data_IF_591296506219
#
_entry.id   IF_591296506219
#
_cell.length_a   1.000
_cell.length_b   1.000
_cell.length_c   1.000
_cell.angle_alpha   90.00
_cell.angle_beta   90.00
_cell.angle_gamma   90.00
#
_symmetry.space_group_name_H-M   'P 1'
#
loop_
_entity.id
_entity.type
_entity.pdbx_description
1 polymer ?
#
# COMPACT_ATOMS: atom_id res chain seq x y z
N UNK A 1 -15.17 18.51 -9.93
CA UNK A 1 -15.13 17.48 -9.33
C UNK A 1 -14.92 17.47 -7.70
N UNK A 2 -15.73 17.05 -7.07
CA UNK A 2 -15.72 17.33 -5.81
C UNK A 2 -14.96 16.42 -5.24
N UNK A 3 -13.42 17.11 -4.62
CA UNK A 3 -12.54 16.77 -3.42
C UNK A 3 -12.56 15.95 -3.04
N UNK A 4 -13.78 15.43 -2.04
CA UNK A 4 -13.38 14.73 -1.01
C UNK A 4 -14.33 13.18 -2.19
N UNK A 5 -15.14 12.81 -3.61
CA UNK A 5 -15.20 12.12 -4.06
C UNK A 5 -13.79 11.61 -4.71
N UNK A 6 -12.70 12.10 -5.24
CA UNK A 6 -11.60 12.40 -6.05
C UNK A 6 -10.53 11.37 -5.20
N UNK A 7 -10.68 11.79 -3.50
CA UNK A 7 -10.19 11.20 -2.26
C UNK A 7 -10.33 9.85 -2.48
N UNK A 8 -11.72 9.44 -2.59
CA UNK A 8 -12.52 7.93 -2.00
C UNK A 8 -12.39 7.35 -3.41
N UNK A 9 -12.00 8.06 -4.23
CA UNK A 9 -11.79 6.95 -5.78
C UNK A 9 -10.96 7.15 -6.58
N UNK A 10 -9.69 6.68 -7.09
CA UNK A 10 -8.21 6.96 -7.39
C UNK A 10 -8.12 6.30 -9.36
N UNK A 11 -8.27 7.09 -10.14
CA UNK A 11 -7.77 6.46 -11.19
C UNK A 11 -7.33 5.50 -11.28
N UNK A 12 -7.34 4.42 -12.05
CA UNK A 12 -6.83 3.04 -12.48
C UNK A 12 -6.78 2.12 -13.68
N UNK A 13 -5.97 1.50 -13.61
CA UNK A 13 -6.11 0.71 -15.10
C UNK A 13 -5.77 -0.99 -14.59
N UNK A 14 -6.55 -1.88 -15.40
CA UNK A 14 -6.79 -3.35 -15.30
C UNK A 14 -5.93 -3.65 -16.34
N UNK A 15 -5.00 -5.00 -16.56
CA UNK A 15 -4.58 -5.45 -17.71
C UNK A 15 -4.60 -6.36 -17.72
N UNK A 16 -4.18 -7.12 -19.17
CA UNK A 16 -4.03 -8.97 -19.06
C UNK A 16 -3.27 -9.54 -18.00
N UNK A 17 -1.91 -8.23 -17.42
CA UNK A 17 -1.35 -9.01 -16.38
C UNK A 17 -2.56 -9.56 -15.17
N UNK A 18 -3.19 -8.23 -14.57
CA UNK A 18 -3.99 -8.62 -13.70
C UNK A 18 -4.99 -9.62 -13.77
N UNK A 19 -5.51 -10.09 -14.81
CA UNK A 19 -6.24 -10.95 -14.91
C UNK A 19 -6.47 -11.58 -16.79
N UNK A 20 -5.43 -12.22 -16.43
CA UNK A 20 -4.83 -13.24 -18.15
C UNK A 20 -5.83 -13.48 -19.12
N UNK A 21 -6.82 -14.33 -18.22
CA UNK A 21 -8.02 -14.78 -19.09
C UNK A 21 -9.30 -14.05 -19.12
N UNK A 22 -9.23 -12.87 -18.77
CA UNK A 22 -10.05 -12.22 -18.66
C UNK A 22 -9.83 -10.23 -19.37
N UNK A 23 -8.74 -10.39 -19.73
CA UNK A 23 -8.47 -8.74 -20.52
C UNK A 23 -7.56 -8.94 -21.36
N UNK A 24 -7.32 -8.58 -22.66
CA UNK A 24 -6.34 -9.07 -23.48
C UNK A 24 -5.57 -7.91 -23.52
N UNK A 25 -4.15 -8.36 -23.56
CA UNK A 25 -2.91 -8.04 -23.28
C UNK A 25 -2.41 -6.59 -23.99
N UNK A 26 -3.54 -6.29 -25.21
CA UNK A 26 -3.38 -5.26 -25.75
C UNK A 26 -4.57 -4.45 -25.19
N UNK A 27 -5.53 -4.91 -24.43
CA UNK A 27 -6.23 -4.31 -24.57
C UNK A 27 -7.27 -3.53 -23.18
N UNK A 28 -6.08 -2.92 -22.22
CA UNK A 28 -6.01 -2.88 -20.96
C UNK A 28 -8.14 -2.13 -20.32
N UNK A 29 -8.20 -1.96 -19.45
CA UNK A 29 -9.62 -1.46 -19.32
C UNK A 29 -9.26 -0.37 -17.97
N UNK A 30 -9.65 0.86 -18.24
CA UNK A 30 -9.67 2.16 -17.85
C UNK A 30 -11.08 2.25 -16.74
N UNK A 31 -10.56 2.28 -15.51
CA UNK A 31 -11.49 2.01 -14.69
C UNK A 31 -10.81 3.13 -12.88
N UNK A 32 -11.84 2.88 -11.73
CA UNK A 32 -11.66 3.19 -10.93
C UNK A 32 -11.22 2.62 -9.53
N UNK A 33 -10.65 2.73 -8.36
CA UNK A 33 -10.15 2.22 -7.53
C UNK A 33 -10.61 2.51 -6.21
N UNK A 34 -11.32 1.82 -5.08
CA UNK A 34 -11.11 1.85 -3.98
C UNK A 34 -10.21 0.92 -2.97
N UNK A 35 -9.97 1.82 -1.87
CA UNK A 35 -9.15 1.20 -0.85
C UNK A 35 -10.08 0.32 0.25
N UNK A 36 -9.36 -0.44 0.46
CA UNK A 36 -10.22 -1.91 1.07
C UNK A 36 -9.66 -1.84 2.03
N UNK A 37 -10.09 -2.10 3.57
CA UNK A 37 -10.06 -2.15 4.58
C UNK A 37 -10.75 -3.10 5.53
N UNK A 38 -9.58 -3.45 6.62
CA UNK A 38 -9.97 -5.06 7.28
C UNK A 38 -10.64 -4.55 8.45
N UNK A 39 -11.42 -4.24 8.91
CA UNK A 39 -12.46 -3.62 10.24
C UNK A 39 -12.67 -4.40 11.17
N UNK A 40 -12.86 -4.47 12.26
CA UNK A 40 -13.31 -4.93 13.46
C UNK A 40 -14.13 -4.27 14.44
N UNK A 41 -14.95 -4.58 14.88
CA UNK A 41 -16.18 -4.01 15.72
C UNK A 41 -15.06 -4.82 17.12
N UNK A 42 -14.80 -3.82 18.22
CA UNK A 42 -14.69 -3.80 19.82
C UNK A 42 -15.64 -4.18 20.26
N UNK A 43 -15.68 -5.60 20.54
CA UNK A 43 -17.07 -6.18 21.51
C UNK A 43 -16.73 -6.23 23.06
N UNK A 44 -16.21 -5.43 23.92
CA UNK A 44 -15.66 -5.29 25.42
C UNK A 44 -16.05 -6.22 26.30
N UNK A 45 -17.51 -6.36 25.66
CA UNK A 45 -18.44 -7.59 26.34
C UNK A 45 -17.80 -8.63 26.61
N UNK A 46 -17.01 -9.05 25.54
CA UNK A 46 -16.60 -10.53 25.12
C UNK A 46 -15.31 -10.50 24.85
N UNK A 47 -14.57 -10.90 25.84
CA UNK A 47 -13.47 -11.24 26.24
C UNK A 47 -12.39 -11.74 25.05
N UNK A 48 -13.05 -13.04 25.20
CA UNK A 48 -12.75 -13.99 24.21
C UNK A 48 -12.30 -13.78 23.01
N UNK A 49 -13.73 -13.11 22.34
CA UNK A 49 -13.52 -12.24 21.02
C UNK A 49 -12.61 -11.74 20.59
N UNK A 50 -11.99 -10.77 21.40
CA UNK A 50 -11.44 -9.54 21.75
C UNK A 50 -9.72 -10.32 21.49
N UNK A 51 -9.41 -11.09 22.63
CA UNK A 51 -8.50 -12.14 22.72
C UNK A 51 -8.28 -12.96 21.40
N UNK A 52 -9.05 -13.37 20.92
CA UNK A 52 -8.74 -14.19 19.47
C UNK A 52 -8.74 -13.32 18.00
N UNK A 53 -9.26 -11.71 18.43
CA UNK A 53 -8.96 -10.73 17.50
C UNK A 53 -7.59 -10.52 17.47
N UNK A 54 -7.35 -10.35 18.76
CA UNK A 54 -5.51 -10.04 19.14
C UNK A 54 -4.57 -11.17 18.11
N UNK A 55 -4.84 -12.41 18.53
CA UNK A 55 -4.00 -13.06 18.19
C UNK A 55 -4.31 -13.30 16.80
N UNK A 56 -5.00 -12.92 16.21
CA UNK A 56 -5.02 -12.87 14.76
C UNK A 56 -4.37 -12.28 14.14
N UNK A 57 -4.44 -10.88 14.56
CA UNK A 57 -3.81 -9.85 14.22
C UNK A 57 -2.24 -10.09 14.34
N UNK A 58 -1.70 -10.42 15.28
CA UNK A 58 -0.35 -11.24 15.71
C UNK A 58 0.47 -12.31 14.61
N UNK A 59 -0.31 -12.93 14.54
CA UNK A 59 -0.03 -14.12 13.37
C UNK A 59 0.04 -13.58 12.06
N UNK A 60 -1.13 -13.00 11.89
CA UNK A 60 -1.38 -12.38 10.30
C UNK A 60 -0.15 -11.28 10.19
N UNK A 61 0.28 -10.19 10.76
CA UNK A 61 1.46 -9.54 10.73
C UNK A 61 2.62 -10.01 10.59
N UNK A 62 2.56 -10.95 11.45
CA UNK A 62 4.05 -11.55 11.34
C UNK A 62 4.04 -12.00 10.65
N UNK A 63 2.99 -12.98 9.58
CA UNK A 63 3.30 -13.66 8.77
C UNK A 63 3.46 -13.18 7.31
N UNK A 64 2.82 -11.95 7.40
CA UNK A 64 2.60 -11.29 6.48
C UNK A 64 3.59 -11.64 5.40
N UNK A 65 5.00 -11.56 5.12
CA UNK A 65 5.44 -11.55 4.04
C UNK A 65 5.55 -12.60 3.31
N UNK A 66 4.96 -13.78 4.16
CA UNK A 66 4.67 -15.47 3.24
C UNK A 66 3.66 -14.73 2.47
N UNK A 67 2.55 -13.69 2.33
CA UNK A 67 1.79 -13.60 1.35
C UNK A 67 1.80 -12.81 0.14
N UNK A 68 3.55 -12.48 0.39
CA UNK A 68 4.14 -11.89 -0.91
C UNK A 68 5.24 -12.89 -1.39
N UNK A 69 4.96 -14.15 -1.16
CA UNK A 69 5.90 -14.96 -1.62
C UNK A 69 4.79 -15.53 -3.47
N UNK A 70 5.28 -16.37 -4.24
CA UNK A 70 4.91 -16.80 -5.29
C UNK A 70 3.40 -17.12 -4.98
N UNK A 71 3.09 -18.09 -5.65
CA UNK A 71 1.13 -18.67 -5.25
C UNK A 71 0.70 -18.10 -4.46
N UNK A 72 0.69 -16.86 -3.94
CA UNK A 72 -0.53 -15.65 -3.52
C UNK A 72 -0.69 -15.15 -4.50
N UNK A 73 -1.90 -14.72 -4.24
CA UNK A 73 -2.18 -13.20 -5.49
C UNK A 73 -0.95 -12.02 -5.45
N UNK A 74 -0.95 -11.23 -6.08
CA UNK A 74 0.06 -10.04 -6.63
C UNK A 74 -0.42 -8.82 -5.57
N UNK A 75 -1.75 -8.72 -5.46
CA UNK A 75 -2.47 -7.96 -4.85
C UNK A 75 -1.77 -7.28 -3.19
N UNK A 76 -1.33 -8.58 -2.85
CA UNK A 76 -0.54 -8.90 -1.50
C UNK A 76 0.49 -7.51 -1.59
N UNK A 77 1.06 -7.19 -2.31
CA UNK A 77 2.26 -6.78 -2.12
C UNK A 77 1.46 -4.48 -2.12
N UNK A 78 0.14 -4.38 -2.73
CA UNK A 78 -0.64 -3.45 -2.03
C UNK A 78 -0.92 -3.28 -0.90
N UNK A 79 -0.62 -4.01 0.09
CA UNK A 79 -1.22 -4.02 1.16
C UNK A 79 -0.36 -2.88 2.02
N UNK A 80 -0.60 -2.28 2.72
CA UNK A 80 0.23 -1.25 3.82
C UNK A 80 -0.25 -1.25 4.82
N UNK A 81 0.14 -2.08 5.79
CA UNK A 81 -0.45 -2.36 7.55
C UNK A 81 0.13 -1.15 8.05
N UNK A 82 0.91 -0.18 8.01
CA UNK A 82 0.66 0.77 8.27
C UNK A 82 0.01 2.17 7.93
N UNK A 83 -0.71 1.71 6.92
CA UNK A 83 -2.01 3.13 6.69
C UNK A 83 -2.75 3.69 7.38
N UNK A 84 -2.76 5.17 7.69
CA UNK A 84 -3.26 5.68 8.20
C UNK A 84 -4.68 5.67 7.62
N UNK A 85 -5.82 6.01 8.73
CA UNK A 85 -6.76 6.49 7.77
C UNK A 85 -7.64 7.42 8.15
N UNK A 86 -8.14 8.44 8.04
CA UNK A 86 -8.85 9.66 8.58
C UNK A 86 -10.13 9.13 8.86
N UNK A 87 -10.41 9.94 10.28
CA UNK A 87 -11.40 9.24 10.98
C UNK A 87 -11.94 8.18 11.67
N UNK A 88 -10.81 7.04 10.77
CA UNK A 88 -10.85 5.82 11.74
C UNK A 88 -9.55 5.71 12.30
N UNK A 89 -9.90 4.79 13.88
CA UNK A 89 -9.08 4.14 15.12
C UNK A 89 -8.60 2.96 14.91
N UNK A 90 -7.52 3.23 14.65
CA UNK A 90 -6.80 1.48 14.52
C UNK A 90 -6.93 0.72 15.70
N UNK A 91 -7.28 -0.31 15.79
CA UNK A 91 -7.44 -1.21 16.61
C UNK A 91 -6.30 -1.57 17.81
N UNK A 92 -6.17 -1.43 18.86
CA UNK A 92 -5.42 -1.44 19.31
C UNK A 92 -4.58 -2.56 19.73
N UNK A 93 -4.28 -3.75 19.54
CA UNK A 93 -3.69 -4.47 19.12
C UNK A 93 -2.40 -5.08 18.15
N UNK A 94 -3.03 -4.42 16.93
CA UNK A 94 -2.34 -4.15 15.46
C UNK A 94 -1.74 -2.62 15.80
N UNK A 95 -2.03 -1.48 16.48
CA UNK A 95 -0.89 -0.69 17.10
C UNK A 95 0.12 -0.75 17.58
N UNK A 96 -0.17 -1.68 18.63
CA UNK A 96 1.10 -2.15 19.99
C UNK A 96 1.83 -2.79 19.13
N UNK A 97 1.31 -3.91 18.13
CA UNK A 97 2.25 -4.70 16.98
C UNK A 97 3.55 -3.90 16.29
N UNK A 98 2.40 -3.09 15.82
CA UNK A 98 3.02 -1.96 14.78
C UNK A 98 4.21 -1.48 15.55
N UNK A 99 3.66 -0.70 16.88
CA UNK A 99 5.18 0.10 17.58
C UNK A 99 6.27 -1.01 17.53
N UNK A 100 5.87 -1.99 18.35
CA UNK A 100 6.82 -2.87 18.62
C UNK A 100 7.74 -3.52 17.89
N UNK A 101 7.09 -3.54 16.52
CA UNK A 101 8.02 -3.84 15.52
C UNK A 101 8.48 -3.09 14.28
N UNK A 102 7.98 -2.35 14.02
CA UNK A 102 8.34 -0.94 13.16
C UNK A 102 8.91 0.24 14.12
N UNK A 103 9.33 0.00 15.41
CA UNK A 103 10.22 0.60 15.38
C UNK A 103 11.69 0.55 15.38
N UNK A 104 11.67 -1.17 15.22
CA UNK A 104 12.95 -2.10 14.33
C UNK A 104 13.12 -1.81 13.33
N UNK A 105 12.26 -1.61 12.47
CA UNK A 105 12.04 -1.38 11.18
C UNK A 105 12.43 0.07 10.82
N UNK A 106 13.88 0.46 11.53
CA UNK A 106 14.60 1.77 11.19
C UNK A 106 13.84 2.22 9.29
N UNK A 107 13.36 3.94 9.84
CA UNK A 107 12.94 4.96 8.81
C UNK A 107 13.80 4.37 7.27
N UNK A 108 13.62 3.93 6.54
CA UNK A 108 14.57 3.75 5.57
C UNK A 108 15.31 4.87 5.29
N UNK A 109 16.66 4.24 4.90
CA UNK A 109 17.86 4.55 4.81
C UNK A 109 17.38 5.71 3.22
N UNK A 110 17.79 7.29 3.30
CA UNK A 110 17.99 7.91 1.94
C UNK A 110 17.84 6.81 0.77
N UNK A 111 18.82 6.17 0.63
CA UNK A 111 18.71 5.63 -0.27
C UNK A 111 18.42 4.33 -0.58
N UNK A 112 17.94 3.72 0.55
CA UNK A 112 16.33 2.32 0.35
C UNK A 112 15.51 3.32 -0.40
N UNK A 113 15.25 4.36 0.40
CA UNK A 113 13.72 5.02 -0.06
C UNK A 113 14.04 5.75 -1.75
N UNK A 114 15.30 6.06 -2.41
CA UNK A 114 15.55 6.53 -3.71
C UNK A 114 15.25 4.84 -4.65
N UNK A 115 15.90 3.43 -3.76
CA UNK A 115 16.21 2.57 -4.69
C UNK A 115 14.22 2.05 -4.83
N UNK A 116 13.57 2.40 -3.80
CA UNK A 116 11.98 2.23 -3.86
C UNK A 116 11.17 3.17 -4.87
N UNK A 117 11.64 4.24 -4.91
CA UNK A 117 10.80 5.40 -5.29
C UNK A 117 11.36 4.80 -7.20
N UNK A 118 12.50 4.46 -7.03
CA UNK A 118 13.24 4.61 -8.66
C UNK A 118 12.46 2.96 -9.34
N UNK A 119 12.02 2.12 -8.58
CA UNK A 119 11.17 0.93 -8.83
C UNK A 119 9.78 1.06 -9.14
N UNK A 120 9.15 1.61 -7.91
CA UNK A 120 7.72 2.03 -8.03
C UNK A 120 7.62 3.14 -9.39
N UNK A 121 8.11 4.22 -9.59
CA UNK A 121 8.70 5.05 -11.08
C UNK A 121 8.38 4.00 -12.33
N UNK A 122 9.29 2.89 -12.37
CA UNK A 122 9.52 2.29 -13.51
C UNK A 122 7.92 1.10 -13.58
N UNK A 123 8.15 0.29 -11.89
CA UNK A 123 6.48 -0.41 -12.37
C UNK A 123 5.32 0.58 -13.38
N UNK A 124 4.80 1.45 -12.28
CA UNK A 124 4.04 2.33 -12.95
C UNK A 124 4.48 3.23 -14.62
N UNK A 125 5.29 3.02 -15.05
CA UNK A 125 5.15 3.72 -16.67
C UNK A 125 5.14 2.62 -17.42
N UNK A 126 5.74 1.48 -16.82
CA UNK A 126 5.43 -0.18 -17.51
C UNK A 126 3.96 -0.39 -17.75
N UNK A 127 3.45 -0.40 -16.34
CA UNK A 127 1.51 -0.58 -16.39
C UNK A 127 0.71 0.51 -17.29
N UNK A 128 1.26 0.97 -17.53
CA UNK A 128 0.59 2.52 -18.47
C UNK A 128 1.55 2.73 -19.59
N UNK A 129 2.74 1.21 -20.45
CA UNK A 129 2.88 1.12 -21.54
C UNK A 129 3.69 2.08 -22.15
N UNK A 130 4.53 3.47 -20.97
CA UNK A 130 5.34 4.06 -21.11
C UNK A 130 6.93 3.66 -20.99
N UNK A 131 7.79 4.25 -22.22
CA UNK A 131 9.05 4.28 -22.53
C UNK A 131 9.97 3.98 -20.78
N UNK A 132 10.84 3.70 -20.63
CA UNK A 132 11.92 3.59 -19.11
C UNK A 132 12.66 4.62 -19.08
N UNK A 133 11.78 5.66 -18.09
CA UNK A 133 13.02 6.56 -17.27
C UNK A 133 14.45 6.69 -17.57
N UNK A 134 15.17 7.52 -17.96
CA UNK A 134 16.77 8.01 -17.33
C UNK A 134 16.88 7.91 -16.07
N UNK A 135 17.85 7.46 -15.23
CA UNK A 135 18.07 7.71 -14.13
C UNK A 135 18.20 8.88 -13.49
N UNK A 136 18.56 10.19 -14.61
CA UNK A 136 18.49 11.33 -13.80
C UNK A 136 17.43 11.78 -13.96
N UNK A 137 16.12 11.66 -14.83
CA UNK A 137 14.64 12.33 -14.65
C UNK A 137 14.14 11.40 -13.17
N UNK A 138 14.48 10.02 -13.08
CA UNK A 138 13.88 9.66 -11.97
C UNK A 138 14.96 10.32 -10.74
N UNK A 139 16.00 10.56 -10.62
CA UNK A 139 16.84 11.20 -9.59
C UNK A 139 15.83 12.93 -9.49
N UNK A 140 15.52 13.54 -10.41
CA UNK A 140 15.07 14.80 -10.73
C UNK A 140 13.73 14.95 -9.84
N UNK A 141 12.68 14.01 -10.31
CA UNK A 141 11.61 13.14 -9.60
C UNK A 141 11.36 13.19 -7.67
N UNK A 142 12.74 12.46 -7.84
CA UNK A 142 12.51 12.04 -6.65
C UNK A 142 12.79 13.01 -5.60
N UNK A 143 13.95 14.47 -6.22
CA UNK A 143 14.00 15.43 -5.54
C UNK A 143 12.75 16.23 -5.15
N UNK A 144 11.89 16.43 -6.20
CA UNK A 144 10.50 16.60 -5.90
C UNK A 144 9.07 16.36 -5.33
N UNK A 145 9.54 14.73 -5.21
CA UNK A 145 9.05 13.84 -3.92
C UNK A 145 9.34 14.67 -2.71
N UNK A 146 11.15 14.45 -2.10
CA UNK A 146 11.35 14.94 -0.98
C UNK A 146 10.60 16.52 -0.91
N UNK A 147 10.33 17.24 -1.80
CA UNK A 147 10.06 19.18 -1.52
C UNK A 147 8.80 18.53 -1.03
N UNK A 148 8.09 17.90 -1.72
CA UNK A 148 6.51 17.49 -1.56
C UNK A 148 6.32 17.47 -0.19
N UNK A 149 7.02 15.90 0.50
CA UNK A 149 6.75 15.49 1.50
C UNK A 149 7.45 16.39 2.94
N UNK A 150 8.22 17.65 2.51
CA UNK A 150 8.31 18.60 3.32
C UNK A 150 7.48 19.66 3.57
N UNK A 151 6.99 19.25 2.53
CA UNK A 151 5.33 20.57 2.70
C UNK A 151 4.61 20.23 2.99
N UNK A 152 4.36 19.10 3.29
CA UNK A 152 2.87 18.26 3.54
C UNK A 152 2.53 17.86 5.77
N UNK A 153 4.39 17.67 5.79
CA UNK A 153 4.51 17.70 6.95
C UNK A 153 4.46 19.01 8.14
N UNK A 154 4.43 20.16 7.33
CA UNK A 154 4.05 21.85 7.67
C UNK A 154 2.50 21.68 8.31
#
# INVERSE_FOLDING_TARGET
MNAEIAAAYTPTRLSGADYPQLIAQDKPVETIAVGNVLAVAELRQMAERSRNVGNFVDIFFTGFQSLLALGHHPKWNEVNLAAELPGWRRYAPADQWLQRNMQIAKTPSPEMLRTMFSRFVNERRQAIGGAAMTQQDKDALFQQFQSWQREQAR
#
